data_IF_315937483961
#
_entry.id   IF_315937483961
#
_cell.length_a   1.000
_cell.length_b   1.000
_cell.length_c   1.000
_cell.angle_alpha   90.00
_cell.angle_beta   90.00
_cell.angle_gamma   90.00
#
_symmetry.space_group_name_H-M   'P 1'
#
loop_
_entity.id
_entity.type
_entity.pdbx_description
1 polymer ?
#
# COMPACT_ATOMS: atom_id res chain seq x y z
N UNK A 1 -6.13 1.23 0.71
CA UNK A 1 -5.03 1.11 -0.11
C UNK A 1 -4.34 2.31 -0.03
N UNK A 2 -4.93 3.26 -1.54
CA UNK A 2 -3.59 3.92 -1.62
C UNK A 2 -2.77 4.98 -0.88
N UNK A 3 -3.73 5.50 0.14
CA UNK A 3 -3.38 6.57 1.29
C UNK A 3 -2.30 5.84 2.44
N UNK A 4 -2.27 4.63 2.58
CA UNK A 4 -0.71 3.44 3.09
C UNK A 4 -0.31 2.81 1.77
N UNK A 5 -0.44 2.98 0.40
CA UNK A 5 0.87 2.35 -0.13
C UNK A 5 1.55 2.93 -0.48
N UNK A 6 1.01 4.26 -0.91
CA UNK A 6 1.32 5.20 -1.99
C UNK A 6 2.78 6.17 -1.03
N UNK A 7 2.54 6.61 -0.06
CA UNK A 7 3.43 6.97 0.98
C UNK A 7 4.91 6.14 0.81
N UNK A 8 4.36 4.55 0.96
CA UNK A 8 5.17 3.28 1.95
C UNK A 8 6.27 3.16 0.38
N UNK A 9 5.35 3.30 -1.04
CA UNK A 9 6.23 2.67 -2.20
C UNK A 9 7.33 3.86 -2.59
N UNK A 10 6.66 5.38 -2.43
CA UNK A 10 7.85 5.93 -2.76
C UNK A 10 8.91 6.18 -1.97
N UNK A 11 8.28 6.19 -0.59
CA UNK A 11 9.80 6.12 0.39
C UNK A 11 10.79 4.86 0.00
N UNK A 12 10.76 3.87 -0.22
CA UNK A 12 11.34 2.58 -1.02
C UNK A 12 12.14 2.93 -2.34
N UNK A 13 11.08 3.47 -3.10
CA UNK A 13 11.75 4.25 -4.48
C UNK A 13 12.52 5.13 -4.16
N UNK A 14 13.07 5.92 -3.30
CA UNK A 14 13.67 7.07 -3.13
C UNK A 14 14.76 6.65 -2.38
N UNK A 15 14.53 5.49 -1.20
CA UNK A 15 16.12 4.80 -0.26
C UNK A 15 16.18 4.09 -1.80
N UNK A 16 15.80 3.08 -2.60
CA UNK A 16 16.68 2.25 -3.28
C UNK A 16 17.67 3.10 -4.70
N UNK A 17 17.09 4.36 -4.79
CA UNK A 17 17.67 5.92 -5.84
C UNK A 17 18.84 6.39 -4.97
N UNK A 18 18.65 6.44 -3.99
CA UNK A 18 19.41 7.76 -3.48
C UNK A 18 19.96 7.57 -2.25
N UNK A 19 19.47 6.35 -1.21
CA UNK A 19 20.40 6.38 -0.38
C UNK A 19 20.51 4.83 0.30
N UNK A 20 20.65 3.74 -0.79
CA UNK A 20 20.60 2.78 -0.74
C UNK A 20 22.25 2.37 -1.16
N UNK A 21 22.99 1.78 -0.42
CA UNK A 21 24.22 1.48 -0.55
C UNK A 21 24.60 0.43 -1.72
N UNK A 22 25.25 0.82 -2.71
CA UNK A 22 24.96 0.14 -4.41
C UNK A 22 25.21 -2.05 -4.39
N UNK A 23 25.90 -2.20 -3.25
CA UNK A 23 25.81 -3.79 -2.87
C UNK A 23 24.34 -4.19 -2.68
N UNK A 24 23.59 -3.36 -2.18
CA UNK A 24 22.48 -3.85 -1.71
C UNK A 24 20.96 -3.41 -2.75
N UNK A 25 21.61 -2.55 -3.63
CA UNK A 25 20.38 -1.87 -4.45
C UNK A 25 19.73 -3.21 -5.34
N UNK A 26 20.64 -3.67 -5.89
CA UNK A 26 20.40 -4.86 -6.87
C UNK A 26 19.66 -5.70 -6.03
N UNK A 27 19.78 -7.04 -5.04
CA UNK A 27 19.24 -7.83 -4.53
C UNK A 27 17.62 -7.47 -3.90
N UNK A 28 18.07 -5.98 -3.31
CA UNK A 28 16.71 -5.67 -2.60
C UNK A 28 15.06 -5.09 -3.77
N UNK A 29 16.15 -4.44 -4.72
CA UNK A 29 15.20 -4.76 -5.88
C UNK A 29 14.79 -5.52 -6.86
N UNK A 30 15.78 -6.28 -6.84
CA UNK A 30 14.74 -7.97 -7.55
C UNK A 30 13.81 -8.62 -6.45
N UNK A 31 13.89 -8.60 -5.47
CA UNK A 31 13.15 -8.98 -4.19
C UNK A 31 11.87 -8.35 -4.67
N UNK A 32 11.85 -7.16 -4.76
CA UNK A 32 10.46 -6.55 -4.66
C UNK A 32 9.86 -6.11 -6.03
N UNK A 33 10.79 -6.71 -7.18
CA UNK A 33 9.89 -7.04 -8.05
C UNK A 33 9.76 -8.09 -8.41
N UNK A 34 10.01 -9.41 -7.69
CA UNK A 34 9.70 -10.95 -7.45
C UNK A 34 8.32 -10.61 -6.51
N UNK A 35 8.26 -10.04 -5.18
CA UNK A 35 7.26 -9.33 -4.75
C UNK A 35 5.94 -8.78 -5.07
N UNK A 36 5.87 -7.92 -6.68
CA UNK A 36 5.22 -7.98 -7.66
C UNK A 36 4.65 -8.57 -8.21
N UNK A 37 5.46 -9.38 -8.84
CA UNK A 37 5.03 -10.95 -9.54
C UNK A 37 4.64 -11.98 -8.92
N UNK A 38 3.83 -12.06 -7.30
CA UNK A 38 3.85 -12.81 -6.74
C UNK A 38 1.92 -12.96 -7.27
N UNK A 39 1.05 -13.93 -7.15
CA UNK A 39 0.11 -14.44 -7.31
C UNK A 39 -1.20 -13.55 -6.40
N UNK A 40 -2.18 -12.38 -6.92
CA UNK A 40 -3.11 -11.78 -5.51
C UNK A 40 -3.40 -13.13 -4.97
N UNK A 41 -4.27 -14.29 -5.10
CA UNK A 41 -4.50 -14.98 -4.04
C UNK A 41 -3.38 -15.78 -3.24
N UNK A 42 -2.22 -15.84 -3.31
CA UNK A 42 -1.61 -15.69 -2.10
C UNK A 42 -1.35 -14.91 -0.90
N UNK A 43 -1.36 -13.78 -1.37
CA UNK A 43 -1.68 -12.44 -0.17
C UNK A 43 -3.29 -12.56 0.03
N UNK A 44 -4.32 -12.74 -0.37
CA UNK A 44 -5.57 -12.77 0.12
C UNK A 44 -5.57 -14.49 1.45
N UNK A 45 -4.96 -15.64 0.64
CA UNK A 45 -4.89 -16.45 1.34
C UNK A 45 -3.83 -16.39 2.55
N UNK A 46 -2.64 -15.69 2.56
CA UNK A 46 -2.05 -15.30 4.00
C UNK A 46 -2.78 -14.24 4.80
N UNK A 47 -3.72 -13.46 4.22
CA UNK A 47 -4.69 -12.58 4.25
C UNK A 47 -5.47 -12.87 5.34
N UNK A 48 -6.02 -13.83 4.71
CA UNK A 48 -7.31 -14.39 5.64
C UNK A 48 -6.91 -15.92 7.23
N UNK A 49 -5.72 -16.16 6.73
CA UNK A 49 -5.38 -17.43 7.52
C UNK A 49 -4.27 -17.13 8.47
N UNK A 50 -3.50 -15.52 8.26
CA UNK A 50 -2.35 -15.20 9.21
C UNK A 50 -2.76 -13.84 9.72
N UNK A 51 -3.04 -12.77 8.80
CA UNK A 51 -3.25 -11.47 9.20
C UNK A 51 -4.46 -11.31 9.31
N UNK A 52 -5.26 -11.99 9.23
CA UNK A 52 -7.30 -11.49 9.98
C UNK A 52 -7.18 -11.68 11.43
N UNK A 53 -6.96 -13.00 11.58
CA UNK A 53 -6.09 -13.55 13.38
C UNK A 53 -5.45 -12.33 13.77
N UNK A 54 -4.79 -12.10 13.47
CA UNK A 54 -3.54 -11.37 14.18
C UNK A 54 -4.08 -10.17 14.26
N UNK A 55 -4.40 -9.22 13.21
CA UNK A 55 -5.60 -8.06 13.18
C UNK A 55 -6.48 -8.27 14.09
N UNK A 56 -7.34 -9.29 14.06
CA UNK A 56 -8.39 -9.42 15.21
C UNK A 56 -8.15 -8.95 16.57
N UNK A 57 -6.96 -10.27 16.93
CA UNK A 57 -6.29 -9.71 18.33
C UNK A 57 -5.80 -8.55 18.58
N UNK A 58 -5.01 -7.93 17.95
CA UNK A 58 -3.88 -6.58 18.18
C UNK A 58 -4.73 -5.70 18.02
N UNK A 59 -5.67 -5.60 17.08
CA UNK A 59 -6.08 -4.68 16.26
C UNK A 59 -7.53 -4.01 16.42
N UNK A 60 -8.52 -5.16 16.10
CA UNK A 60 -9.99 -4.92 16.31
C UNK A 60 -10.08 -4.87 18.12
N UNK A 61 -9.81 -6.10 18.73
CA UNK A 61 -10.47 -6.11 20.05
C UNK A 61 -9.43 -5.37 20.84
N UNK A 62 -8.12 -4.66 21.17
CA UNK A 62 -8.20 -3.25 21.74
C UNK A 62 -8.81 -2.30 21.10
N UNK A 63 -8.90 -1.97 19.91
CA UNK A 63 -9.56 -0.61 19.57
C UNK A 63 -10.99 -0.73 19.97
N UNK A 64 -11.52 -1.98 19.31
CA UNK A 64 -13.22 -2.22 19.77
C UNK A 64 -13.21 -1.26 21.68
N UNK A 65 -12.29 -2.40 22.25
CA UNK A 65 -12.32 -1.40 23.90
C UNK A 65 -12.37 -0.57 24.46
N UNK A 66 -11.81 -0.09 23.77
CA UNK A 66 -11.52 1.82 23.74
C UNK A 66 -12.09 2.73 23.07
N UNK A 67 -13.16 2.25 22.24
CA UNK A 67 -14.02 2.94 21.13
C UNK A 67 -15.36 2.79 22.11
N UNK A 68 -15.38 1.55 23.06
CA UNK A 68 -16.79 1.06 23.47
C UNK A 68 -17.40 2.47 24.22
N UNK A 69 -18.53 3.60 23.76
CA UNK A 69 -18.90 4.50 24.49
C UNK A 69 -18.74 5.80 24.08
N UNK A 70 -18.13 5.56 22.52
CA UNK A 70 -17.85 6.90 22.10
C UNK A 70 -19.19 7.14 20.71
N UNK A 71 -19.87 8.11 21.13
CA UNK A 71 -20.93 8.20 19.75
C UNK A 71 -20.65 8.41 18.43
N UNK A 72 -19.75 8.83 18.33
CA UNK A 72 -19.02 9.21 16.44
C UNK A 72 -17.92 7.88 16.42
N UNK A 73 -17.05 7.76 16.97
CA UNK A 73 -16.05 7.07 16.75
C UNK A 73 -16.13 5.75 17.20
N UNK A 74 -17.20 5.15 18.17
CA UNK A 74 -18.19 3.77 17.92
C UNK A 74 -18.76 3.16 17.02
N UNK A 75 -19.77 3.97 16.40
CA UNK A 75 -19.99 3.40 14.96
C UNK A 75 -19.32 3.21 13.64
N UNK A 76 -17.95 3.79 13.84
CA UNK A 76 -17.02 4.13 12.99
C UNK A 76 -15.87 2.40 12.62
N UNK A 77 -15.59 2.28 14.08
CA UNK A 77 -14.80 1.77 14.70
C UNK A 77 -14.86 0.04 15.67
N UNK A 78 -16.46 0.07 15.67
CA UNK A 78 -17.05 -0.94 16.31
C UNK A 78 -17.18 -2.03 15.18
N UNK A 79 -16.39 -3.38 15.86
CA UNK A 79 -16.95 -4.48 14.95
C UNK A 79 -17.92 -5.66 15.33
N UNK A 80 -19.03 -6.20 14.63
CA UNK A 80 -19.93 -6.51 15.26
C UNK A 80 -19.50 -8.21 15.65
N UNK A 81 -18.49 -8.14 15.07
CA UNK A 81 -18.10 -9.86 15.12
C UNK A 81 -16.46 -9.56 15.04
N UNK A 82 -15.22 -9.50 15.66
CA UNK A 82 -14.19 -9.05 15.38
C UNK A 82 -13.28 -10.59 14.90
N UNK A 83 -13.64 -11.02 13.74
CA UNK A 83 -13.18 -11.97 13.00
C UNK A 83 -11.64 -11.73 12.35
N UNK A 84 -11.35 -10.62 12.09
CA UNK A 84 -10.47 -10.16 11.67
C UNK A 84 -10.34 -9.64 10.03
N UNK A 85 -11.57 -10.28 9.55
CA UNK A 85 -12.63 -9.69 8.13
C UNK A 85 -12.80 -8.69 8.15
N UNK A 86 -13.17 -7.77 6.56
CA UNK A 86 -13.14 -6.76 7.38
C UNK A 86 -12.87 -5.91 5.67
N UNK A 87 -13.66 -4.49 5.39
CA UNK A 87 -13.17 -3.56 4.37
C UNK A 87 -11.91 -3.23 4.78
N UNK A 88 -11.20 -2.63 5.77
CA UNK A 88 -10.23 -2.52 6.76
C UNK A 88 -8.88 -2.94 6.41
N UNK A 89 -9.15 -4.31 6.71
CA UNK A 89 -7.99 -5.68 6.51
C UNK A 89 -7.73 -5.70 5.04
N UNK A 90 -8.88 -5.90 4.78
CA UNK A 90 -8.61 -6.02 2.85
C UNK A 90 -7.83 -4.78 2.48
N UNK A 91 -8.69 -3.71 2.70
CA UNK A 91 -7.60 -2.46 1.93
C UNK A 91 -6.29 -2.15 2.72
N UNK A 92 -5.58 -2.65 3.87
CA UNK A 92 -4.51 -2.62 4.35
C UNK A 92 -3.82 -4.04 3.05
N UNK A 93 -3.89 -5.31 3.12
CA UNK A 93 -3.67 -6.13 2.19
C UNK A 93 -3.37 -5.88 0.77
N UNK A 94 -4.57 -4.56 0.66
CA UNK A 94 -4.27 -4.60 -1.16
C UNK A 94 -3.42 -3.07 -1.47
N UNK A 95 -3.16 -2.78 0.44
CA UNK A 95 -1.92 -1.50 0.11
C UNK A 95 -1.02 -2.03 0.18
N UNK A 96 -0.28 -3.45 0.67
CA UNK A 96 0.90 -4.24 0.53
C UNK A 96 1.26 -4.53 -0.70
N UNK A 97 -0.37 -5.35 -1.43
CA UNK A 97 0.09 -5.51 -2.72
C UNK A 97 0.73 -4.61 -4.24
N UNK A 98 -0.30 -3.54 -3.96
CA UNK A 98 0.46 -2.03 -4.41
C UNK A 98 1.95 -1.67 -4.41
N UNK A 99 1.80 -2.05 -3.21
CA UNK A 99 3.41 -1.11 -2.73
C UNK A 99 4.78 -2.21 -3.25
N UNK A 100 5.11 -2.84 -3.81
CA UNK A 100 6.15 -3.17 -4.44
C UNK A 100 5.92 -2.62 -5.42
N UNK A 101 4.59 -2.70 -6.40
CA UNK A 101 4.24 -2.25 -7.87
C UNK A 101 4.44 -0.62 -8.18
N UNK A 102 4.02 -0.02 -6.87
CA UNK A 102 3.92 1.32 -7.46
C UNK A 102 5.64 1.76 -7.12
N UNK A 103 6.34 0.84 -5.98
CA UNK A 103 7.67 1.32 -5.68
C UNK A 103 8.88 0.86 -6.99
N UNK A 104 8.23 -0.07 -7.48
CA UNK A 104 9.06 -0.85 -8.69
C UNK A 104 9.47 0.22 -10.34
N UNK A 105 7.79 0.53 -10.28
CA UNK A 105 7.96 1.62 -11.13
C UNK A 105 8.56 3.35 -10.75
N UNK A 106 8.25 3.45 -9.81
CA UNK A 106 8.54 4.84 -9.58
C UNK A 106 10.08 4.51 -9.70
N UNK A 107 10.65 3.77 -8.53
CA UNK A 107 12.23 3.60 -8.99
C UNK A 107 12.73 3.79 -10.25
N UNK A 108 12.12 2.63 -11.34
CA UNK A 108 12.66 2.56 -12.58
C UNK A 108 12.70 4.51 -13.13
N UNK A 109 11.25 5.05 -12.96
CA UNK A 109 11.35 6.63 -13.42
C UNK A 109 12.30 6.97 -13.14
N UNK A 110 12.93 7.24 -11.70
CA UNK A 110 13.82 7.98 -10.66
C UNK A 110 14.87 7.68 -11.46
N UNK A 111 14.97 6.13 -11.45
CA UNK A 111 16.38 6.01 -12.20
C UNK A 111 17.04 6.10 -13.59
N UNK A 112 15.83 6.90 -14.12
CA UNK A 112 15.68 7.43 -15.83
C UNK A 112 16.24 8.74 -15.59
N UNK A 113 16.54 9.41 -14.49
CA UNK A 113 16.84 10.88 -14.68
C UNK A 113 18.17 10.85 -14.46
N UNK A 114 18.53 11.72 -16.01
CA UNK A 114 20.27 11.69 -15.77
C UNK A 114 20.82 12.52 -14.73
N UNK A 115 21.91 11.41 -14.84
CA UNK A 115 22.84 11.90 -13.54
C UNK A 115 23.58 12.96 -13.04
N UNK A 116 23.49 13.49 -14.15
CA UNK A 116 24.19 15.16 -14.43
C UNK A 116 23.52 16.27 -13.64
N UNK A 117 22.07 16.23 -13.43
CA UNK A 117 20.87 16.88 -12.66
C UNK A 117 21.42 17.27 -11.05
N UNK A 118 21.52 15.28 -10.31
CA UNK A 118 21.97 15.22 -9.65
C UNK A 118 23.33 15.62 -8.94
N UNK A 119 23.67 15.56 -9.69
CA UNK A 119 25.65 15.82 -9.99
C UNK A 119 25.71 17.36 -9.60
N UNK A 120 24.82 17.79 -10.42
CA UNK A 120 24.69 19.64 -10.86
C UNK A 120 23.80 19.98 -8.84
N UNK A 121 23.20 19.37 -8.62
CA UNK A 121 22.52 19.67 -7.50
C UNK A 121 23.25 19.87 -6.25
N UNK A 122 24.01 18.16 -5.60
CA UNK A 122 24.90 18.37 -4.82
C UNK A 122 26.39 19.67 -5.77
N UNK A 123 26.68 19.92 -6.33
CA UNK A 123 27.86 20.62 -6.83
C UNK A 123 27.28 22.21 -6.43
N UNK A 124 26.05 22.83 -6.08
CA UNK A 124 26.00 23.50 -5.13
C UNK A 124 25.37 23.74 -4.22
N UNK A 125 26.16 22.68 -3.27
CA UNK A 125 25.96 22.55 -1.94
C UNK A 125 24.82 21.81 -1.54
N UNK A 126 23.51 21.38 -2.06
CA UNK A 126 22.46 20.85 -1.53
C UNK A 126 22.72 19.39 -1.18
N UNK A 127 21.67 18.78 -0.21
CA UNK A 127 21.52 17.72 0.69
C UNK A 127 20.99 16.55 -0.21
N UNK A 128 21.03 15.43 0.02
CA UNK A 128 20.01 14.71 -0.39
C UNK A 128 18.86 14.92 -0.47
N UNK A 129 17.88 14.90 0.81
CA UNK A 129 16.83 15.40 0.79
C UNK A 129 16.62 16.39 -0.20
N UNK A 130 17.04 17.63 -0.18
CA UNK A 130 16.91 19.03 -0.97
C UNK A 130 16.66 18.14 -2.54
N UNK A 131 17.80 17.20 -2.65
CA UNK A 131 17.85 16.94 -4.11
C UNK A 131 16.73 15.57 -4.31
N UNK A 132 16.36 15.43 -3.57
CA UNK A 132 15.15 14.68 -3.82
C UNK A 132 13.95 15.78 -3.31
N UNK A 133 13.95 16.19 -2.57
CA UNK A 133 12.38 17.35 -2.45
C UNK A 133 12.18 18.37 -3.79
N UNK A 134 13.11 19.13 -4.59
CA UNK A 134 13.52 20.30 -5.23
C UNK A 134 14.03 19.62 -6.74
N UNK A 135 14.77 18.20 -7.06
CA UNK A 135 14.72 17.75 -8.24
C UNK A 135 14.29 16.98 -9.00
N UNK A 136 14.54 16.06 -7.96
CA UNK A 136 14.21 14.34 -8.44
C UNK A 136 12.68 14.05 -8.52
N UNK A 137 11.92 14.63 -7.30
CA UNK A 137 10.32 14.63 -7.04
C UNK A 137 9.43 15.80 -8.20
N UNK A 138 10.10 16.75 -8.30
CA UNK A 138 9.58 17.42 -9.13
C UNK A 138 9.20 17.24 -10.89
N UNK A 139 10.55 16.92 -10.94
CA UNK A 139 10.80 16.02 -12.68
C UNK A 139 10.08 14.97 -13.14
N UNK A 140 10.02 13.83 -11.30
CA UNK A 140 9.51 12.83 -11.76
C UNK A 140 7.57 12.77 -11.55
N UNK A 141 7.44 13.24 -11.16
CA UNK A 141 6.05 14.19 -11.05
C UNK A 141 4.74 13.39 -11.73
N UNK A 142 5.18 13.53 -12.72
CA UNK A 142 3.81 12.79 -14.12
C UNK A 142 4.06 11.80 -13.86
N UNK A 143 5.30 11.15 -13.90
CA UNK A 143 5.74 9.69 -13.86
C UNK A 143 4.90 8.98 -12.46
N UNK A 144 5.19 9.47 -11.28
CA UNK A 144 4.57 9.36 -10.33
C UNK A 144 3.39 9.15 -10.09
N UNK A 145 2.65 10.09 -10.55
CA UNK A 145 1.14 10.13 -10.94
C UNK A 145 0.77 9.04 -11.67
N UNK A 146 1.30 8.24 -12.96
CA UNK A 146 0.93 7.73 -13.39
C UNK A 146 0.81 6.26 -13.01
N UNK A 147 2.16 6.37 -12.07
CA UNK A 147 2.48 4.87 -10.97
C UNK A 147 1.56 4.60 -10.58
N UNK A 148 0.85 5.76 -9.40
CA UNK A 148 -0.44 5.98 -8.86
C UNK A 148 -1.38 5.60 -9.28
N UNK A 149 -1.77 6.13 -10.22
CA UNK A 149 -2.89 5.84 -11.15
C UNK A 149 -3.29 4.15 -11.38
N UNK A 150 -1.78 3.82 -12.17
CA UNK A 150 -1.45 2.30 -12.20
C UNK A 150 -1.96 1.06 -11.23
N UNK A 151 -1.56 1.82 -10.23
CA UNK A 151 -1.93 1.27 -8.34
C UNK A 151 -3.35 1.37 -8.51
N UNK A 152 -4.09 2.19 -8.74
CA UNK A 152 -5.28 2.54 -8.56
C UNK A 152 -5.93 1.63 -9.23
N UNK A 153 -5.53 1.72 -10.82
CA UNK A 153 -6.56 0.41 -11.44
C UNK A 153 -5.84 -0.85 -11.28
N UNK A 154 -5.03 -1.22 -10.74
CA UNK A 154 -4.83 -2.69 -10.06
C UNK A 154 -5.65 -3.02 -8.73
N UNK A 155 -5.53 -2.08 -7.89
CA UNK A 155 -6.36 -1.90 -6.71
C UNK A 155 -8.07 -2.15 -7.31
N UNK A 156 -8.46 -1.53 -8.32
CA UNK A 156 -10.28 -1.66 -8.52
C UNK A 156 -9.86 -2.99 -8.90
N UNK A 157 -9.06 -3.65 -10.05
CA UNK A 157 -9.25 -4.49 -10.85
C UNK A 157 -8.75 -5.85 -9.78
N UNK A 158 -8.76 -5.95 -8.74
CA UNK A 158 -8.46 -6.86 -7.97
C UNK A 158 -9.91 -7.51 -6.91
N UNK A 159 -10.09 -9.03 -7.12
CA UNK A 159 -11.43 -9.35 -6.77
C UNK A 159 -10.88 -10.30 -6.27
N UNK A 160 -10.05 -11.56 -6.86
CA UNK A 160 -9.71 -12.58 -5.84
C UNK A 160 -8.94 -12.45 -4.23
N UNK A 161 -7.97 -11.48 -3.83
CA UNK A 161 -7.21 -11.28 -2.89
C UNK A 161 -8.35 -10.82 -1.94
N UNK A 162 -8.70 -9.69 -2.21
CA UNK A 162 -10.07 -8.98 -1.36
C UNK A 162 -11.59 -9.76 -0.90
N UNK A 163 -12.02 -10.76 -1.93
CA UNK A 163 -13.29 -11.43 -1.63
C UNK A 163 -12.97 -12.63 -0.63
N UNK A 164 -12.05 -12.62 -0.64
CA UNK A 164 -11.29 -13.95 0.40
C UNK A 164 -11.18 -13.19 2.21
N UNK A 165 -10.84 -11.62 2.56
CA UNK A 165 -10.58 -10.93 3.37
C UNK A 165 -11.89 -9.73 3.50
N UNK A 166 -12.51 -9.45 2.70
CA UNK A 166 -13.43 -8.47 3.08
C UNK A 166 -14.92 -9.09 3.75
N UNK A 167 -14.81 -10.65 3.13
CA UNK A 167 -16.29 -11.59 4.12
C UNK A 167 -17.36 -11.71 3.46
N UNK A 168 -17.14 -10.97 2.15
CA UNK A 168 -18.53 -11.02 0.88
C UNK A 168 -19.80 -10.74 1.76
N UNK A 169 -20.34 -9.86 2.71
CA UNK A 169 -21.13 -9.58 3.11
C UNK A 169 -22.17 -8.88 2.52
N UNK A 170 -23.51 -8.95 2.09
CA UNK A 170 -24.30 -8.17 1.68
C UNK A 170 -25.20 -7.30 2.57
N UNK A 171 -24.24 -6.14 3.28
CA UNK A 171 -24.91 -5.47 4.02
C UNK A 171 -23.99 -4.23 4.10
N UNK A 172 -24.74 -3.39 3.75
CA UNK A 172 -23.56 -1.84 3.67
C UNK A 172 -23.73 -1.84 5.71
N UNK A 173 -22.99 -1.51 6.04
CA UNK A 173 -22.29 -1.47 7.26
C UNK A 173 -21.37 0.11 7.36
N UNK A 174 -21.89 0.92 8.37
CA UNK A 174 -20.95 1.81 8.71
C UNK A 174 -19.69 2.34 8.99
N UNK A 175 -19.38 0.66 9.72
CA UNK A 175 -18.35 0.52 10.80
C UNK A 175 -17.18 -0.39 9.44
N UNK A 176 -15.83 0.12 9.42
CA UNK A 176 -14.64 0.45 8.85
C UNK A 176 -14.07 -1.49 9.06
N UNK A 177 -14.75 -1.97 9.97
CA UNK A 177 -13.99 -3.24 10.64
C UNK A 177 -15.09 -4.39 10.16
N UNK A 178 -16.62 -3.55 9.60
CA UNK A 178 -17.10 -5.00 9.19
C UNK A 178 -16.77 -5.54 7.85
N UNK A 179 -18.06 -6.61 7.48
CA UNK A 179 -17.70 -7.67 6.22
C UNK A 179 -18.29 -6.42 5.19
N UNK A 180 -17.44 -6.50 4.03
CA UNK A 180 -18.14 -5.74 2.80
C UNK A 180 -17.78 -6.79 1.88
N UNK A 181 -18.37 -6.00 0.44
CA UNK A 181 -18.25 -6.77 -1.18
C UNK A 181 -17.67 -5.48 -1.84
N UNK A 182 -17.42 -6.34 -2.70
CA UNK A 182 -16.46 -5.86 -3.22
C UNK A 182 -17.06 -4.90 -4.97
N UNK A 183 -16.77 -4.29 -5.65
CA UNK A 183 -18.12 -3.74 -6.56
C UNK A 183 -18.37 -4.76 -7.87
N UNK A 184 -16.50 -5.36 -7.75
CA UNK A 184 -16.32 -6.72 -8.80
C UNK A 184 -17.53 -7.37 -8.28
N UNK A 185 -17.24 -7.88 -7.59
CA UNK A 185 -18.36 -9.70 -6.81
C UNK A 185 -19.66 -8.98 -6.99
N UNK A 186 -19.96 -7.91 -7.46
CA UNK A 186 -21.39 -7.60 -7.51
C UNK A 186 -21.98 -7.34 -8.53
N UNK A 187 -21.43 -7.16 -9.42
CA UNK A 187 -21.33 -7.22 -10.73
C UNK A 187 -21.22 -8.46 -11.94
N UNK A 188 -20.33 -9.37 -10.89
CA UNK A 188 -20.30 -10.53 -11.68
C UNK A 188 -21.19 -11.48 -11.13
#
# INVERSE_FOLDING_TARGET
ALVIGVPISLGIAIYLTQLCPGWARRPVAMTIELLAAVPSIIYGMWGLFIFAPLFARFVQIPVSNVVEGMPIVGTLFYAQVPSGVGVLTAGIILAIMIVPFVASITRDMLDQIPTVLRESAYGIGCTTWEVVRHVLIPQASVSIIGAIMLGLGRALGETMAVTFVIGNANRLSASIFDPGSTIASRIA
#
